data_IF_038881310279
#
_entry.id   IF_038881310279
#
_cell.length_a   1.000
_cell.length_b   1.000
_cell.length_c   1.000
_cell.angle_alpha   90.00
_cell.angle_beta   90.00
_cell.angle_gamma   90.00
#
_symmetry.space_group_name_H-M   'P 1'
#
loop_
_entity.id
_entity.type
_entity.pdbx_description
1 polymer ?
#
# COMPACT_ATOMS: atom_id res chain seq x y z
N UNK A 1 -6.48 20.74 0.77
CA UNK A 1 -7.23 20.04 -0.50
C UNK A 1 -8.20 18.58 -0.36
N UNK A 2 -8.77 18.11 -0.84
CA UNK A 2 -9.42 16.73 -1.57
C UNK A 2 -8.76 15.94 -2.18
N UNK A 3 -8.65 14.92 -1.87
CA UNK A 3 -7.92 13.62 -2.57
C UNK A 3 -9.24 13.18 -3.29
N UNK A 4 -9.05 12.77 -4.95
CA UNK A 4 -10.03 11.98 -5.49
C UNK A 4 -9.36 11.27 -6.14
N UNK A 5 -9.84 10.00 -6.11
CA UNK A 5 -9.69 8.13 -7.10
C UNK A 5 -10.35 8.86 -8.43
N UNK A 6 -9.26 8.61 -9.65
CA UNK A 6 -9.89 9.12 -10.72
C UNK A 6 -9.37 8.34 -11.86
N UNK A 7 -8.20 7.03 -11.66
CA UNK A 7 -8.25 6.21 -12.84
C UNK A 7 -8.52 4.69 -11.87
N UNK A 8 -9.57 3.94 -12.72
CA UNK A 8 -9.81 2.69 -12.47
C UNK A 8 -10.17 2.14 -13.62
N UNK A 9 -9.19 2.30 -14.34
CA UNK A 9 -9.00 1.23 -15.81
C UNK A 9 -7.99 -0.29 -15.60
N UNK A 10 -7.40 -0.09 -14.41
CA UNK A 10 -6.73 -1.18 -13.91
C UNK A 10 -7.46 -2.03 -13.05
N UNK A 11 -9.01 -1.26 -12.41
CA UNK A 11 -9.36 -1.78 -11.43
C UNK A 11 -9.93 -3.18 -11.91
N UNK A 12 -10.38 -4.43 -10.74
CA UNK A 12 -10.51 -5.65 -11.23
C UNK A 12 -12.25 -5.56 -10.69
N UNK A 13 -13.30 -5.92 -11.39
CA UNK A 13 -14.68 -6.35 -10.39
C UNK A 13 -14.96 -7.59 -10.20
N UNK A 14 -14.80 -8.18 -8.60
CA UNK A 14 -14.77 -9.09 -8.29
C UNK A 14 -16.32 -9.61 -8.41
N UNK A 15 -16.97 -9.02 -8.39
CA UNK A 15 -18.74 -9.80 -9.06
C UNK A 15 -18.76 -10.26 -10.10
N UNK A 16 -18.16 -10.26 -10.85
CA UNK A 16 -18.27 -11.09 -11.85
C UNK A 16 -17.78 -12.32 -12.34
N UNK A 17 -16.96 -12.69 -10.93
CA UNK A 17 -16.36 -14.23 -10.92
C UNK A 17 -16.89 -15.04 -9.50
N UNK A 18 -17.90 -14.16 -9.03
CA UNK A 18 -18.89 -14.47 -7.86
C UNK A 18 -19.52 -15.68 -8.67
N UNK A 19 -19.73 -16.78 -8.52
CA UNK A 19 -21.24 -17.35 -8.69
C UNK A 19 -22.26 -17.41 -7.33
N UNK A 20 -23.33 -17.78 -8.10
CA UNK A 20 -24.19 -17.03 -7.06
C UNK A 20 -24.26 -17.25 -5.42
N UNK A 21 -23.25 -17.60 -4.73
CA UNK A 21 -23.01 -17.67 -3.19
C UNK A 21 -21.27 -17.57 -2.99
N UNK A 22 -20.55 -16.97 -3.84
CA UNK A 22 -19.38 -17.22 -3.60
C UNK A 22 -18.99 -15.93 -2.72
N UNK A 23 -18.28 -15.61 -1.60
CA UNK A 23 -17.16 -14.42 -1.47
C UNK A 23 -15.90 -15.18 -2.08
N UNK A 24 -15.37 -14.17 -3.22
CA UNK A 24 -14.54 -14.34 -3.97
C UNK A 24 -12.62 -13.46 -3.26
N UNK A 25 -12.18 -14.22 -2.56
CA UNK A 25 -11.13 -13.80 -1.95
C UNK A 25 -10.15 -13.19 -2.50
N UNK A 26 -9.98 -13.34 -3.96
CA UNK A 26 -9.22 -12.84 -5.00
C UNK A 26 -9.62 -13.46 -6.38
N UNK A 27 -8.69 -12.31 -7.28
CA UNK A 27 -9.13 -12.62 -9.06
C UNK A 27 -7.64 -13.01 -9.23
N UNK A 28 -7.27 -14.17 -9.88
CA UNK A 28 -5.96 -14.59 -10.98
C UNK A 28 -5.95 -13.59 -12.26
N UNK A 29 -5.42 -13.55 -12.58
CA UNK A 29 -5.34 -12.70 -13.88
C UNK A 29 -3.46 -13.29 -14.44
N UNK A 30 -3.72 -13.49 -15.73
CA UNK A 30 -2.76 -14.13 -16.82
C UNK A 30 -1.61 -12.81 -17.37
N UNK A 31 -2.09 -11.92 -16.57
CA UNK A 31 -1.13 -10.42 -16.89
C UNK A 31 -1.17 -9.54 -15.87
N UNK A 32 -0.09 -9.14 -15.60
CA UNK A 32 0.57 -8.22 -14.15
C UNK A 32 0.37 -6.95 -14.96
N UNK A 33 -0.53 -6.15 -14.63
CA UNK A 33 -0.50 -4.92 -14.67
C UNK A 33 -0.25 -3.67 -13.35
N UNK A 34 0.24 -2.99 -13.64
CA UNK A 34 0.58 -2.35 -11.96
C UNK A 34 1.93 -1.03 -12.34
N UNK A 35 2.19 -0.38 -11.31
CA UNK A 35 3.01 0.49 -11.18
C UNK A 35 4.04 0.05 -10.40
N UNK A 36 5.71 0.06 -10.70
CA UNK A 36 6.51 -0.65 -9.82
C UNK A 36 6.86 0.40 -8.29
N UNK A 37 6.99 -0.64 -7.07
CA UNK A 37 6.67 0.23 -6.13
C UNK A 37 5.36 -0.08 -5.30
N UNK A 38 4.57 0.04 -5.91
CA UNK A 38 3.06 -0.21 -5.49
C UNK A 38 2.70 -1.54 -5.37
N UNK A 39 3.21 -2.18 -6.39
CA UNK A 39 2.68 -3.72 -6.13
C UNK A 39 3.17 -4.69 -5.15
N UNK A 40 1.98 -5.37 -4.42
CA UNK A 40 2.44 -6.47 -3.90
C UNK A 40 3.06 -7.49 -4.42
N UNK A 41 3.98 -8.16 -3.16
CA UNK A 41 4.70 -9.46 -4.07
C UNK A 41 3.27 -10.85 -4.57
N UNK A 42 1.86 -10.88 -4.08
CA UNK A 42 1.22 -11.72 -4.03
C UNK A 42 0.58 -11.51 -5.92
N UNK A 43 0.79 -10.14 -6.13
CA UNK A 43 0.25 -10.04 -7.44
C UNK A 43 1.15 -10.76 -8.10
N UNK A 44 2.00 -10.12 -8.08
CA UNK A 44 3.49 -10.45 -8.57
C UNK A 44 4.08 -11.58 -8.65
N UNK A 45 3.78 -12.56 -7.93
CA UNK A 45 3.98 -13.97 -7.61
C UNK A 45 3.08 -15.04 -8.31
N UNK A 46 1.69 -14.67 -8.18
CA UNK A 46 0.69 -15.52 -7.83
C UNK A 46 0.01 -15.18 -8.98
N UNK A 47 0.01 -13.92 -9.58
CA UNK A 47 -0.71 -13.26 -10.00
C UNK A 47 -2.43 -13.21 -9.52
N UNK A 48 -2.40 -12.82 -7.97
CA UNK A 48 -3.50 -12.58 -7.78
C UNK A 48 -4.11 -11.24 -7.06
N UNK A 49 -4.78 -10.91 -7.45
CA UNK A 49 -5.60 -9.34 -7.49
C UNK A 49 -6.41 -9.49 -6.28
N UNK A 50 -6.54 -8.68 -5.21
CA UNK A 50 -7.75 -8.91 -4.12
C UNK A 50 -6.93 -7.97 -3.00
N UNK A 51 -8.30 -7.35 -2.29
CA UNK A 51 -8.36 -6.36 -0.93
C UNK A 51 -6.93 -6.32 -0.56
N UNK A 52 -6.76 -7.10 -0.04
CA UNK A 52 -4.70 -7.40 0.31
C UNK A 52 -3.93 -6.65 -0.40
N UNK A 53 -3.91 -6.97 -2.05
CA UNK A 53 -3.00 -6.35 -2.72
C UNK A 53 -3.20 -4.41 -2.70
N UNK A 54 -4.40 -4.45 -2.86
CA UNK A 54 -4.77 -2.98 -3.20
C UNK A 54 -4.26 -1.95 -2.03
N UNK A 55 -4.51 -2.75 -0.39
CA UNK A 55 -4.13 -2.52 0.88
C UNK A 55 -2.79 -2.01 1.09
N UNK A 56 -1.78 -2.80 -0.07
CA UNK A 56 -0.60 -2.71 0.31
C UNK A 56 -0.31 -1.58 -0.24
N UNK A 57 -0.66 -1.48 -1.70
CA UNK A 57 -0.84 -0.49 -2.96
C UNK A 57 -1.06 0.82 -2.26
N UNK A 58 -2.07 1.27 -1.46
CA UNK A 58 -2.63 2.09 -0.45
C UNK A 58 -1.52 2.41 0.59
N UNK A 59 -0.83 1.32 1.81
CA UNK A 59 0.44 1.23 2.73
C UNK A 59 1.35 2.27 2.07
N UNK A 60 1.91 1.57 0.71
CA UNK A 60 2.89 2.86 -0.05
C UNK A 60 2.67 3.85 -0.48
N UNK A 61 1.14 4.33 -1.22
CA UNK A 61 0.70 5.56 -1.13
C UNK A 61 0.93 6.77 0.27
N UNK A 62 0.39 5.92 1.44
CA UNK A 62 0.62 6.92 2.59
C UNK A 62 1.79 7.00 3.40
N UNK A 63 3.27 6.32 3.20
CA UNK A 63 4.66 6.12 3.04
C UNK A 63 4.94 7.63 2.52
N UNK A 64 4.16 7.48 0.81
CA UNK A 64 5.16 8.09 -0.20
C UNK A 64 4.38 9.97 0.08
N UNK A 65 3.12 9.48 0.87
CA UNK A 65 2.91 11.14 1.23
C UNK A 65 3.21 11.36 2.58
N UNK A 66 3.80 10.48 3.50
CA UNK A 66 4.59 10.96 4.68
C UNK A 66 5.55 11.56 4.40
N UNK A 67 6.53 10.40 3.54
CA UNK A 67 7.94 11.26 3.06
C UNK A 67 8.25 12.30 2.20
N UNK A 68 7.28 12.25 1.22
CA UNK A 68 7.65 13.24 -0.12
C UNK A 68 7.91 12.07 -1.11
N UNK A 69 8.95 10.96 -0.63
CA UNK A 69 9.87 10.66 -1.82
C UNK A 69 8.94 9.45 -2.68
N UNK A 70 9.67 8.78 -3.79
CA UNK A 70 9.09 7.76 -4.63
C UNK A 70 8.88 6.61 -4.41
N UNK A 71 7.83 5.91 -4.86
CA UNK A 71 7.73 4.55 -4.21
C UNK A 71 8.65 3.35 -4.47
N UNK A 72 9.52 3.58 -5.78
CA UNK A 72 10.44 2.21 -5.61
C UNK A 72 11.47 1.99 -4.57
N UNK A 73 11.13 1.21 -4.06
CA UNK A 73 12.35 0.92 -3.07
C UNK A 73 12.26 1.54 -1.66
N UNK A 74 11.11 2.30 -1.50
CA UNK A 74 10.62 2.95 -0.23
C UNK A 74 10.35 2.81 1.08
N UNK A 75 9.88 1.62 0.94
CA UNK A 75 9.48 0.38 2.19
C UNK A 75 10.86 -0.36 2.84
N UNK A 76 11.28 -0.18 2.05
CA UNK A 76 12.77 -0.58 2.91
C UNK A 76 13.97 -0.05 3.14
N UNK A 77 13.66 1.38 2.52
CA UNK A 77 14.44 2.38 3.04
C UNK A 77 14.00 3.36 4.28
N UNK A 78 12.66 2.83 5.13
CA UNK A 78 11.87 3.06 6.02
C UNK A 78 11.88 2.29 7.01
N UNK A 79 12.08 1.17 6.77
CA UNK A 79 11.94 -0.26 7.22
C UNK A 79 12.34 0.09 8.77
N UNK A 80 13.12 0.36 9.32
CA UNK A 80 13.65 0.64 10.96
C UNK A 80 12.20 1.65 11.89
N UNK A 81 12.54 2.58 10.76
CA UNK A 81 11.28 3.86 11.77
C UNK A 81 10.19 3.11 11.39
N UNK A 82 9.33 2.37 10.67
CA UNK A 82 8.09 1.68 10.21
C UNK A 82 7.93 0.38 11.50
N UNK A 83 9.60 0.05 11.55
CA UNK A 83 9.48 -0.88 13.31
C UNK A 83 9.41 -0.22 14.61
N UNK A 84 9.57 1.25 14.41
CA UNK A 84 9.54 2.06 15.67
C UNK A 84 8.77 3.51 15.39
N UNK A 85 7.55 3.02 15.36
CA UNK A 85 6.53 4.23 14.75
C UNK A 85 6.62 5.55 15.60
N UNK A 86 7.53 5.86 16.92
CA UNK A 86 7.78 6.93 17.47
C UNK A 86 8.32 7.92 16.93
N UNK A 87 9.34 6.86 16.16
CA UNK A 87 10.51 7.82 15.57
C UNK A 87 10.27 8.34 13.56
N UNK A 88 8.90 7.79 13.56
CA UNK A 88 8.33 8.23 11.72
C UNK A 88 8.37 9.39 11.53
N UNK A 89 8.72 10.97 12.35
CA UNK A 89 8.90 12.28 12.31
C UNK A 89 9.97 12.34 11.49
N UNK A 90 10.88 11.62 11.66
CA UNK A 90 12.48 11.70 11.23
C UNK A 90 12.71 11.48 9.98
N UNK A 91 11.69 10.36 9.04
CA UNK A 91 11.52 10.28 7.80
C UNK A 91 10.01 11.49 6.84
N UNK A 92 9.65 12.58 7.92
CA UNK A 92 8.42 13.18 7.44
C UNK A 92 8.78 13.67 6.35
N UNK A 93 8.37 14.29 5.27
CA UNK A 93 8.52 15.62 4.38
C UNK A 93 8.45 16.98 5.44
N UNK A 94 9.61 17.76 5.48
CA UNK A 94 9.57 18.93 5.97
C UNK A 94 8.85 19.75 5.98
N UNK A 95 8.19 19.97 4.47
CA UNK A 95 7.45 20.97 4.12
C UNK A 95 5.71 20.56 3.97
N UNK A 96 5.47 19.05 4.20
CA UNK A 96 4.35 18.24 4.89
C UNK A 96 3.34 18.84 5.90
N UNK A 97 3.94 19.69 6.71
CA UNK A 97 3.66 20.19 8.27
C UNK A 97 3.29 19.18 8.87
N UNK A 98 3.48 17.99 8.97
CA UNK A 98 3.17 16.90 9.44
C UNK A 98 3.44 16.98 10.98
N UNK A 99 2.61 16.96 12.30
CA UNK A 99 3.64 16.25 13.05
C UNK A 99 3.66 15.37 13.71
N UNK A 100 4.69 15.12 14.88
CA UNK A 100 4.92 13.76 15.27
C UNK A 100 4.18 12.92 15.64
N UNK A 101 2.92 13.03 16.08
CA UNK A 101 1.72 12.19 16.26
C UNK A 101 1.19 11.48 14.89
N UNK A 102 1.09 12.64 13.90
CA UNK A 102 0.70 12.25 13.22
C UNK A 102 1.23 11.48 11.97
N UNK A 103 2.60 11.78 12.02
CA UNK A 103 3.73 10.73 11.21
C UNK A 103 3.60 9.22 12.16
N UNK A 104 3.54 9.35 13.21
CA UNK A 104 3.21 8.05 14.00
C UNK A 104 1.97 7.38 13.83
N UNK A 105 1.03 7.71 13.58
CA UNK A 105 0.04 6.81 13.46
C UNK A 105 -0.45 6.15 12.10
N UNK A 106 0.30 7.63 10.98
CA UNK A 106 0.68 7.31 9.69
C UNK A 106 1.31 5.77 9.55
N UNK A 107 2.66 5.75 10.18
CA UNK A 107 3.46 4.59 10.40
C UNK A 107 2.97 3.73 10.19
N UNK A 108 2.31 3.17 11.72
CA UNK A 108 1.27 2.34 11.97
C UNK A 108 0.52 1.86 11.03
N UNK A 109 -0.03 2.73 10.43
CA UNK A 109 -1.10 2.35 9.31
C UNK A 109 -0.26 1.78 8.48
N UNK A 110 0.43 2.12 8.16
CA UNK A 110 1.67 1.71 6.76
C UNK A 110 2.28 0.36 7.33
N UNK A 111 2.14 0.04 8.69
CA UNK A 111 2.87 -0.85 8.87
C UNK A 111 1.99 -2.37 9.26
N UNK A 112 0.67 -2.34 9.16
CA UNK A 112 -0.45 -2.59 9.25
C UNK A 112 -0.74 -3.35 7.97
N UNK A 113 -0.86 -2.14 6.70
CA UNK A 113 -1.10 -2.56 5.49
C UNK A 113 0.27 -3.00 4.64
N UNK A 114 1.00 -2.75 5.12
CA UNK A 114 2.48 -3.61 4.14
C UNK A 114 3.57 -3.87 4.85
N UNK A 115 3.97 -3.59 5.90
CA UNK A 115 4.91 -4.71 6.38
C UNK A 115 5.34 -5.76 6.99
N UNK A 116 3.69 -6.14 7.87
CA UNK A 116 3.28 -7.29 8.84
C UNK A 116 3.26 -8.10 7.87
N UNK A 117 3.16 -8.07 6.53
CA UNK A 117 3.50 -8.89 5.37
C UNK A 117 4.56 -9.45 5.13
N UNK A 118 5.25 -8.32 4.69
CA UNK A 118 6.87 -8.75 4.37
C UNK A 118 7.43 -9.94 5.46
N UNK A 119 7.28 -9.62 6.46
CA UNK A 119 7.24 -10.93 7.40
C UNK A 119 7.26 -12.01 7.47
N UNK A 120 6.46 -12.68 6.56
CA UNK A 120 5.61 -13.82 6.34
C UNK A 120 5.57 -13.99 5.20
#
# INVERSE_FOLDING_TARGET
GNGYLADVGLARAAEATAGSNGQVSHLSTQRIFGKPGYMDSIITHDGQASQLTDGFALGITLLVSLTGRGALGLLNACEDELEEPDTAESIAAVDAGWSAAQAEELARLVVGLALVRKKR
#
